data_IF_569971034705
#
_entry.id   IF_569971034705
#
_cell.length_a   1.000
_cell.length_b   1.000
_cell.length_c   1.000
_cell.angle_alpha   90.00
_cell.angle_beta   90.00
_cell.angle_gamma   90.00
#
_symmetry.space_group_name_H-M   'P 1'
#
loop_
_entity.id
_entity.type
_entity.pdbx_description
1 polymer ?
#
# COMPACT_ATOMS: atom_id res chain seq x y z
N UNK A 1 30.56 -8.89 -4.60
CA UNK A 1 29.31 -7.98 -4.70
C UNK A 1 28.26 -8.43 -4.32
N UNK A 2 27.44 -7.77 -3.34
CA UNK A 2 26.19 -8.30 -2.98
C UNK A 2 25.34 -7.69 -3.89
N UNK A 3 24.00 -8.34 -4.24
CA UNK A 3 23.42 -8.38 -5.30
C UNK A 3 22.20 -7.84 -4.68
N UNK A 4 22.27 -8.12 -3.14
CA UNK A 4 20.79 -7.19 -2.89
C UNK A 4 20.91 -6.41 -2.31
N UNK A 5 21.81 -5.47 -2.34
CA UNK A 5 21.97 -3.95 -2.21
C UNK A 5 21.51 -3.62 -3.73
N UNK A 6 21.09 -4.19 -4.59
CA UNK A 6 21.07 -3.67 -5.58
C UNK A 6 19.53 -3.68 -5.65
N UNK A 7 18.74 -4.60 -5.12
CA UNK A 7 17.46 -5.17 -5.60
C UNK A 7 16.37 -4.26 -4.68
N UNK A 8 15.80 -3.39 -4.81
CA UNK A 8 14.73 -2.65 -4.76
C UNK A 8 13.52 -3.47 -3.55
N UNK A 9 13.35 -2.47 -2.73
CA UNK A 9 12.54 -3.34 -1.94
C UNK A 9 10.91 -2.85 -1.90
N UNK A 10 9.74 -3.05 -1.69
CA UNK A 10 8.54 -2.76 -1.72
C UNK A 10 8.02 -2.43 -0.60
N UNK A 11 7.51 -1.94 0.13
CA UNK A 11 7.08 -1.40 1.39
C UNK A 11 5.67 -1.73 0.84
N UNK A 12 4.54 -2.25 1.57
CA UNK A 12 2.92 -1.80 1.06
C UNK A 12 2.17 -1.65 2.10
N UNK A 13 1.63 -0.06 2.62
CA UNK A 13 1.22 0.00 3.72
C UNK A 13 -0.71 -0.77 3.12
N UNK A 14 -0.62 -0.93 4.87
CA UNK A 14 -1.87 -1.52 4.90
C UNK A 14 -2.94 -1.35 5.76
N UNK A 15 -3.92 -1.71 6.01
CA UNK A 15 -5.21 -1.56 6.61
C UNK A 15 -6.41 -2.15 6.60
N UNK A 16 -7.44 -2.20 7.89
CA UNK A 16 -8.51 -2.96 7.26
C UNK A 16 -7.85 -5.10 7.11
N UNK A 17 -8.98 -5.35 5.89
CA UNK A 17 -9.14 -6.67 5.99
C UNK A 17 -7.47 -7.21 5.04
N UNK A 18 -6.77 -6.34 4.71
CA UNK A 18 -5.31 -7.04 3.98
C UNK A 18 -4.40 -7.33 5.03
N UNK A 19 -4.79 -6.74 6.26
CA UNK A 19 -3.83 -7.24 7.05
C UNK A 19 -3.92 -8.96 7.63
N UNK A 20 -4.96 -9.33 7.71
CA UNK A 20 -5.81 -11.02 8.52
C UNK A 20 -5.71 -11.48 6.68
N UNK A 21 -6.14 -11.13 6.10
CA UNK A 21 -6.79 -11.51 4.87
C UNK A 21 -5.68 -11.06 3.08
N UNK A 22 -4.30 -11.42 3.12
CA UNK A 22 -3.87 -10.41 2.48
C UNK A 22 -3.94 -11.34 1.05
N UNK A 23 -4.69 -12.53 0.96
CA UNK A 23 -4.68 -13.10 -0.37
C UNK A 23 -3.50 -13.35 -0.91
N UNK A 24 -3.02 -13.34 -2.29
CA UNK A 24 -1.87 -13.57 -3.11
C UNK A 24 -0.98 -12.61 -2.78
N UNK A 25 -1.42 -11.39 -1.92
CA UNK A 25 -0.19 -10.94 -2.16
C UNK A 25 1.15 -11.16 -1.54
N UNK A 26 2.29 -10.82 -2.29
CA UNK A 26 3.55 -11.65 -1.44
C UNK A 26 4.59 -10.99 -0.70
N UNK A 27 3.57 -10.82 0.21
CA UNK A 27 3.97 -10.61 1.76
C UNK A 27 5.36 -11.06 2.61
N UNK A 28 6.36 -10.71 2.97
CA UNK A 28 7.81 -11.66 3.00
C UNK A 28 7.65 -11.64 4.95
N UNK A 29 7.34 -10.67 5.30
CA UNK A 29 7.27 -10.80 6.78
C UNK A 29 5.94 -10.70 7.48
N UNK A 30 6.18 -10.35 9.14
CA UNK A 30 4.33 -10.03 9.67
C UNK A 30 4.50 -8.71 9.28
N UNK A 31 3.52 -8.20 9.83
CA UNK A 31 2.78 -6.54 9.65
C UNK A 31 3.39 -6.01 10.56
N UNK A 32 4.15 -4.57 10.48
CA UNK A 32 4.67 -4.12 11.08
C UNK A 32 3.69 -2.70 11.58
N UNK A 33 3.71 -2.27 12.39
CA UNK A 33 2.74 -1.46 13.25
C UNK A 33 3.10 -0.13 13.81
N UNK A 34 4.39 0.18 12.86
CA UNK A 34 4.80 1.93 13.01
C UNK A 34 4.67 2.03 11.21
N UNK A 35 3.71 1.85 10.50
CA UNK A 35 3.59 2.59 9.80
C UNK A 35 3.09 3.79 9.74
N UNK A 36 3.12 5.04 8.60
CA UNK A 36 2.56 6.22 8.25
C UNK A 36 0.94 6.54 9.15
N UNK A 37 0.86 7.48 9.73
CA UNK A 37 -0.75 7.61 9.89
C UNK A 37 -1.45 8.05 8.66
N UNK A 38 -2.43 8.17 8.31
CA UNK A 38 -3.25 8.04 6.81
C UNK A 38 -4.65 8.73 7.59
N UNK A 39 -5.34 9.52 6.79
CA UNK A 39 -6.64 9.77 6.67
C UNK A 39 -6.88 8.92 5.75
N UNK A 40 -7.91 8.25 6.53
CA UNK A 40 -8.82 6.73 6.09
C UNK A 40 -10.73 6.85 6.35
N UNK A 41 -11.32 6.71 5.49
CA UNK A 41 -12.39 6.99 5.38
C UNK A 41 -13.35 5.15 4.44
N UNK A 42 -14.29 5.45 5.04
CA UNK A 42 -15.22 4.51 4.16
C UNK A 42 -15.83 5.21 3.18
N UNK A 43 -14.94 5.01 2.16
CA UNK A 43 -15.40 5.85 0.56
C UNK A 43 -15.72 5.29 -0.46
N UNK A 44 -15.09 3.85 -0.54
CA UNK A 44 -15.04 3.43 -1.83
C UNK A 44 -16.11 2.01 -1.02
N UNK A 45 -16.79 1.62 -2.56
CA UNK A 45 -17.67 0.55 -2.58
C UNK A 45 -16.76 -0.71 -3.09
N UNK A 46 -16.69 -2.03 -2.41
CA UNK A 46 -16.13 -2.90 -2.87
C UNK A 46 -16.93 -3.87 -4.31
N UNK A 47 -16.08 -5.04 -4.95
CA UNK A 47 -16.60 -5.61 -5.71
C UNK A 47 -18.05 -6.39 -5.36
N UNK A 48 -17.90 -6.66 -3.75
CA UNK A 48 -19.51 -7.71 -2.75
C UNK A 48 -20.07 -6.69 -2.41
N UNK A 49 -20.10 -5.25 -2.48
CA UNK A 49 -21.04 -4.57 -2.13
C UNK A 49 -20.44 -3.61 -0.79
N UNK A 50 -19.32 -3.61 0.05
CA UNK A 50 -18.97 -3.52 1.25
C UNK A 50 -18.26 -2.10 1.18
N UNK A 51 -18.46 -1.53 2.23
CA UNK A 51 -17.80 -0.20 1.74
C UNK A 51 -16.24 -0.05 2.72
N UNK A 52 -15.56 -0.08 2.46
CA UNK A 52 -13.86 0.09 2.36
C UNK A 52 -13.33 1.12 2.44
N UNK A 53 -12.43 0.91 3.51
CA UNK A 53 -11.32 2.05 3.84
C UNK A 53 -10.62 2.40 2.82
N UNK A 54 -10.45 3.48 2.74
CA UNK A 54 -9.52 4.04 1.48
C UNK A 54 -8.80 6.08 2.08
N UNK A 55 -7.96 5.81 1.80
CA UNK A 55 -7.33 7.04 1.74
C UNK A 55 -8.19 8.25 0.92
N UNK A 56 -8.35 9.32 2.07
CA UNK A 56 -9.37 10.18 2.14
C UNK A 56 -9.25 11.44 2.43
N UNK A 57 -8.90 13.22 1.63
CA UNK A 57 -8.13 13.78 2.52
C UNK A 57 -9.27 14.53 3.89
N UNK A 58 -10.38 13.98 3.34
CA UNK A 58 -11.49 14.76 5.13
C UNK A 58 -11.56 13.42 5.78
N UNK A 59 -10.90 12.15 5.90
CA UNK A 59 -10.73 11.22 6.71
C UNK A 59 -10.39 11.42 7.66
N UNK A 60 -10.37 10.03 8.69
CA UNK A 60 -9.74 10.54 10.13
C UNK A 60 -8.51 9.84 10.19
N UNK A 61 -7.23 10.32 10.51
CA UNK A 61 -6.35 10.13 10.69
C UNK A 61 -6.26 8.39 11.65
N UNK A 62 -5.65 7.80 11.19
CA UNK A 62 -5.30 6.46 11.94
C UNK A 62 -4.29 5.57 11.55
N UNK A 63 -3.66 5.11 12.75
CA UNK A 63 -2.46 3.92 12.21
C UNK A 63 -2.45 3.48 11.16
N UNK A 64 -1.62 2.88 10.18
CA UNK A 64 -1.57 1.87 9.44
C UNK A 64 -0.30 1.43 9.65
N UNK A 65 -0.52 -0.28 8.98
CA UNK A 65 0.73 -1.11 9.19
C UNK A 65 1.28 -1.15 7.78
N UNK A 66 2.40 -1.73 7.99
CA UNK A 66 3.23 -2.11 6.56
C UNK A 66 3.69 -3.56 6.39
N UNK A 67 4.40 -3.84 5.03
CA UNK A 67 4.99 -5.18 5.22
C UNK A 67 6.07 -4.89 3.93
N UNK A 68 7.01 -5.87 3.91
CA UNK A 68 7.68 -5.91 2.73
C UNK A 68 7.21 -6.74 1.07
N UNK A 69 7.59 -6.28 0.41
CA UNK A 69 6.84 -7.19 -0.90
C UNK A 69 7.66 -8.14 -1.63
N UNK A 70 7.68 -9.15 -1.76
CA UNK A 70 8.65 -9.79 -2.39
C UNK A 70 8.58 -10.02 -3.90
N UNK A 71 8.60 -8.78 -4.28
CA UNK A 71 8.68 -8.12 -5.85
C UNK A 71 9.46 -7.75 -7.07
N UNK A 72 9.75 -8.06 -8.48
CA UNK A 72 10.89 -7.43 -8.44
C UNK A 72 11.24 -6.46 -9.19
N UNK A 73 9.53 -5.60 -9.02
CA UNK A 73 9.73 -4.55 -9.81
C UNK A 73 8.59 -3.74 -9.26
N UNK A 74 8.57 -2.46 -8.90
CA UNK A 74 6.87 -1.39 -8.32
C UNK A 74 5.89 -1.92 -9.69
N UNK A 75 6.22 -1.95 -10.90
CA UNK A 75 4.96 -1.98 -11.81
C UNK A 75 4.47 -3.77 -11.49
N UNK A 76 5.46 -4.70 -10.63
CA UNK A 76 4.95 -6.00 -10.22
C UNK A 76 4.43 -5.81 -8.83
N UNK A 77 4.77 -5.28 -7.68
CA UNK A 77 4.02 -4.78 -6.42
C UNK A 77 2.70 -4.21 -6.62
N UNK A 78 2.52 -3.19 -7.84
CA UNK A 78 1.55 -2.50 -8.28
C UNK A 78 0.37 -3.21 -8.58
N UNK A 79 0.46 -4.32 -9.41
CA UNK A 79 -0.04 -5.42 -10.30
C UNK A 79 -0.69 -6.47 -8.74
N UNK A 80 0.66 -6.56 -7.90
CA UNK A 80 -0.14 -7.27 -7.03
C UNK A 80 -1.13 -7.47 -5.80
N UNK A 81 -0.82 -5.86 -6.19
CA UNK A 81 -2.00 -5.25 -4.96
C UNK A 81 -2.99 -4.90 -5.36
N UNK A 82 -3.01 -4.30 -6.91
CA UNK A 82 -4.12 -4.21 -7.57
C UNK A 82 -5.36 -5.47 -7.58
N UNK A 83 -4.71 -6.77 -7.95
CA UNK A 83 -5.07 -8.21 -7.66
C UNK A 83 -6.03 -8.13 -6.46
N UNK A 84 -5.27 -7.83 -5.33
CA UNK A 84 -5.84 -8.26 -3.75
C UNK A 84 -7.36 -7.58 -3.44
N UNK A 85 -6.86 -6.13 -4.05
CA UNK A 85 -7.92 -5.13 -3.43
C UNK A 85 -9.29 -5.22 -5.00
N UNK A 86 -9.12 -6.24 -6.15
CA UNK A 86 -9.90 -6.00 -6.94
C UNK A 86 -10.34 -4.77 -7.68
N UNK A 87 -8.79 -4.10 -7.84
CA UNK A 87 -9.13 -3.01 -8.85
C UNK A 87 -8.67 -3.59 -10.52
N UNK A 88 -9.16 -2.69 -10.94
CA UNK A 88 -9.11 -2.91 -12.66
C UNK A 88 -7.66 -2.86 -12.97
N UNK A 89 -6.97 -1.97 -12.53
CA UNK A 89 -5.21 -2.32 -13.14
C UNK A 89 -4.43 -1.32 -11.71
N UNK A 90 -3.12 -1.99 -12.21
CA UNK A 90 -2.34 -1.65 -11.30
C UNK A 90 -1.89 0.03 -11.32
N UNK A 91 -2.40 0.79 -12.30
CA UNK A 91 -2.28 2.07 -12.29
C UNK A 91 -3.38 2.51 -10.92
N UNK A 92 -4.47 2.05 -10.22
CA UNK A 92 -5.21 2.42 -9.40
C UNK A 92 -4.72 1.87 -7.94
N UNK A 93 -3.05 1.02 -8.23
CA UNK A 93 -2.30 1.30 -6.97
C UNK A 93 -1.48 2.26 -6.45
N UNK A 94 -1.74 3.15 -5.86
CA UNK A 94 -1.21 4.56 -5.32
C UNK A 94 0.37 4.01 -4.99
N UNK A 95 1.21 4.49 -5.50
CA UNK A 95 2.61 4.57 -4.92
C UNK A 95 3.59 5.90 -5.01
N UNK A 96 4.56 5.86 -3.59
CA UNK A 96 5.56 6.64 -3.78
C UNK A 96 6.99 6.22 -3.73
N UNK A 97 7.58 6.83 -4.13
CA UNK A 97 9.48 6.53 -4.43
C UNK A 97 9.97 8.02 -4.29
N UNK A 98 11.79 7.75 -3.79
CA UNK A 98 12.38 8.87 -3.49
C UNK A 98 12.62 9.89 -4.86
N UNK A 99 11.87 9.13 -6.13
CA UNK A 99 12.20 9.70 -7.02
C UNK A 99 10.48 10.70 -7.74
N UNK A 100 9.58 9.96 -7.38
CA UNK A 100 8.51 10.08 -7.47
C UNK A 100 6.69 9.96 -7.27
N UNK A 101 5.82 9.94 -7.16
CA UNK A 101 4.70 9.48 -6.53
C UNK A 101 3.37 9.52 -7.61
N UNK A 102 2.64 8.53 -7.80
CA UNK A 102 1.01 8.60 -8.52
C UNK A 102 0.50 9.99 -7.56
N UNK A 103 -0.34 10.87 -8.50
CA UNK A 103 -1.10 11.51 -7.89
C UNK A 103 -2.24 11.06 -6.58
N UNK A 104 -2.13 10.96 -5.70
CA UNK A 104 -3.01 10.49 -4.12
C UNK A 104 -2.93 11.14 -3.24
N UNK A 105 -3.59 10.95 -2.43
CA UNK A 105 -3.59 12.00 -0.85
C UNK A 105 -3.00 11.65 -0.19
N UNK A 106 -2.24 11.85 0.87
CA UNK A 106 -0.95 11.55 2.16
C UNK A 106 0.16 10.97 1.54
N UNK A 107 0.39 11.24 -0.33
CA UNK A 107 1.94 11.63 -0.41
C UNK A 107 2.94 12.00 0.43
N UNK A 108 2.81 12.84 0.98
CA UNK A 108 3.41 13.83 1.71
C UNK A 108 3.47 13.26 2.75
N UNK A 109 2.55 12.21 3.93
CA UNK A 109 2.75 11.55 4.82
C UNK A 109 3.74 10.85 4.25
N UNK A 110 3.39 9.94 3.61
CA UNK A 110 4.06 8.69 3.13
C UNK A 110 5.84 9.33 3.03
N UNK A 111 6.37 10.32 2.47
CA UNK A 111 7.21 10.54 2.48
C UNK A 111 8.16 10.61 3.86
N UNK A 112 7.28 11.51 4.51
CA UNK A 112 8.19 11.85 5.96
C UNK A 112 8.15 10.58 6.79
N UNK A 113 7.29 9.57 6.40
CA UNK A 113 7.50 8.33 7.28
C UNK A 113 8.77 7.82 6.79
N UNK A 114 8.88 7.77 5.43
CA UNK A 114 9.84 6.96 4.80
C UNK A 114 11.58 7.57 4.88
N UNK A 115 11.46 8.93 5.43
CA UNK A 115 12.63 9.52 5.37
C UNK A 115 12.90 9.71 6.76
#
# INVERSE_FOLDING_TARGET
MNRNENLARFACLGWGSLIWEPGDLPISHEWREDGPKMPLEFARKSNDGRMTLVVCKQGTVCPTLWNTLSSTSLEEAREALAKREGLPSNRNAAFWTGSGASGHHGAELVEAWAN
#
